data_IF_320785329162
#
_entry.id   IF_320785329162
#
_cell.length_a   1.000
_cell.length_b   1.000
_cell.length_c   1.000
_cell.angle_alpha   90.00
_cell.angle_beta   90.00
_cell.angle_gamma   90.00
#
_symmetry.space_group_name_H-M   'P 1'
#
loop_
_entity.id
_entity.type
_entity.pdbx_description
1 polymer ?
#
# COMPACT_ATOMS: atom_id res chain seq x y z
N UNK A 1 7.30 -12.37 14.48
CA UNK A 1 6.35 -13.51 14.70
C UNK A 1 6.08 -13.06 16.59
N UNK A 2 8.10 -12.83 17.09
CA UNK A 2 7.37 -12.81 19.03
C UNK A 2 7.34 -11.64 19.16
N UNK A 3 7.45 -10.37 18.30
CA UNK A 3 7.14 -9.30 18.92
C UNK A 3 5.57 -8.90 19.09
N UNK A 4 4.59 -9.73 18.56
CA UNK A 4 3.01 -9.15 18.54
C UNK A 4 2.49 -10.08 20.28
N UNK A 5 3.44 -11.24 20.52
CA UNK A 5 3.29 -11.59 21.79
C UNK A 5 4.23 -11.20 23.15
N UNK A 6 4.98 -10.07 22.54
CA UNK A 6 5.57 -9.60 23.53
C UNK A 6 6.16 -8.09 23.55
N UNK A 7 5.32 -7.25 22.68
CA UNK A 7 5.62 -5.87 22.86
C UNK A 7 5.80 -4.83 23.48
N UNK A 8 6.99 -5.04 24.06
CA UNK A 8 7.38 -4.35 24.98
C UNK A 8 8.91 -3.58 25.01
N UNK A 9 9.36 -2.92 25.78
CA UNK A 9 10.87 -2.60 25.41
C UNK A 9 12.11 -3.42 25.95
N UNK A 10 11.83 -4.17 26.80
CA UNK A 10 12.44 -5.09 28.22
C UNK A 10 13.28 -6.78 27.13
N UNK A 11 11.54 -7.03 26.17
CA UNK A 11 11.64 -8.04 25.04
C UNK A 11 12.30 -7.77 24.20
N UNK A 12 12.33 -6.27 24.12
CA UNK A 12 12.98 -5.82 22.10
C UNK A 12 14.43 -5.38 22.44
N UNK A 13 15.02 -5.15 23.45
CA UNK A 13 16.26 -4.81 24.02
C UNK A 13 16.77 -6.12 24.18
N UNK A 14 16.80 -7.12 24.33
CA UNK A 14 16.80 -8.99 24.82
C UNK A 14 17.39 -9.28 23.15
N UNK A 15 16.17 -9.11 21.62
CA UNK A 15 15.78 -9.38 20.78
C UNK A 15 16.51 -8.16 19.53
N UNK A 16 17.11 -7.27 20.29
CA UNK A 16 17.86 -5.90 19.15
C UNK A 16 18.51 -6.67 18.16
N UNK A 17 19.53 -7.41 18.56
CA UNK A 17 20.24 -8.57 17.00
C UNK A 17 19.35 -8.91 16.23
N UNK A 18 18.65 -9.74 16.45
CA UNK A 18 17.94 -10.24 15.68
C UNK A 18 16.75 -9.61 14.96
N UNK A 19 16.39 -8.14 15.51
CA UNK A 19 15.63 -7.50 14.40
C UNK A 19 16.54 -6.26 13.91
N UNK A 20 17.72 -6.25 14.27
CA UNK A 20 18.56 -5.27 13.27
C UNK A 20 18.89 -6.41 12.02
N UNK A 21 19.36 -7.69 12.29
CA UNK A 21 19.61 -8.67 11.05
C UNK A 21 18.64 -8.67 10.01
N UNK A 22 17.20 -8.88 10.70
CA UNK A 22 15.90 -8.69 10.15
C UNK A 22 15.88 -7.28 9.31
N UNK A 23 16.04 -6.27 9.67
CA UNK A 23 15.93 -5.06 8.98
C UNK A 23 17.30 -4.85 8.36
N UNK A 24 18.00 -5.48 8.18
CA UNK A 24 19.09 -4.92 7.62
C UNK A 24 18.75 -5.99 6.09
N UNK A 25 18.31 -7.00 6.57
CA UNK A 25 17.75 -8.36 4.89
C UNK A 25 16.57 -7.57 4.34
N UNK A 26 15.34 -7.27 4.71
CA UNK A 26 14.42 -6.09 4.47
C UNK A 26 14.80 -4.92 3.61
N UNK A 27 15.93 -3.81 4.11
CA UNK A 27 16.60 -2.84 3.47
C UNK A 27 17.20 -3.15 1.94
N UNK A 28 17.79 -4.79 2.20
CA UNK A 28 18.59 -4.97 0.90
C UNK A 28 17.65 -5.23 -0.10
N UNK A 29 16.37 -6.27 0.04
CA UNK A 29 15.51 -6.45 -0.40
C UNK A 29 14.41 -5.04 -1.29
N UNK A 30 14.76 -4.00 -0.38
CA UNK A 30 13.96 -2.53 -1.08
C UNK A 30 14.64 -2.26 -1.88
N UNK A 31 16.16 -2.18 -1.92
CA UNK A 31 16.96 -1.70 -2.45
C UNK A 31 17.31 -2.24 -4.04
N UNK A 32 16.68 -3.24 -3.90
CA UNK A 32 16.62 -4.60 -4.95
C UNK A 32 15.42 -3.87 -5.96
N UNK A 33 14.53 -4.11 -5.15
CA UNK A 33 13.50 -3.24 -5.58
C UNK A 33 13.03 -2.14 -6.59
N UNK A 34 13.80 -1.00 -5.39
CA UNK A 34 13.95 0.25 -6.27
C UNK A 34 14.88 0.00 -7.74
N UNK A 35 15.82 -0.69 -7.74
CA UNK A 35 16.30 -1.30 -8.75
C UNK A 35 15.80 -1.93 -10.20
N UNK A 36 15.17 -2.91 -9.37
CA UNK A 36 14.30 -3.28 -10.61
C UNK A 36 12.72 -2.46 -10.91
N UNK A 37 12.62 -1.77 -10.59
CA UNK A 37 11.30 -1.02 -10.36
C UNK A 37 11.76 -0.14 -11.23
N UNK A 38 12.53 0.85 -10.78
CA UNK A 38 13.40 1.97 -11.97
C UNK A 38 13.62 1.66 -13.03
N UNK A 39 13.44 0.32 -13.88
CA UNK A 39 13.80 -0.36 -15.25
C UNK A 39 12.37 0.53 -15.96
N UNK A 40 11.49 0.26 -15.60
CA UNK A 40 10.01 0.29 -16.10
C UNK A 40 9.43 1.88 -15.76
N UNK A 41 9.56 2.01 -14.20
CA UNK A 41 9.20 3.45 -13.70
C UNK A 41 10.55 4.34 -12.80
N UNK A 42 11.00 5.19 -14.04
CA UNK A 42 12.34 5.90 -13.86
C UNK A 42 11.80 7.43 -12.69
N UNK A 43 10.95 7.05 -12.35
CA UNK A 43 10.70 8.39 -11.82
C UNK A 43 10.89 7.98 -10.32
N UNK A 44 11.34 7.01 -9.83
CA UNK A 44 11.62 6.42 -8.74
C UNK A 44 13.40 6.09 -8.67
N UNK A 45 14.03 6.47 -9.43
CA UNK A 45 15.47 5.52 -9.85
C UNK A 45 16.34 6.32 -8.68
N UNK A 46 15.88 7.71 -8.26
CA UNK A 46 16.73 8.67 -7.06
C UNK A 46 16.72 8.15 -5.54
N UNK A 47 15.14 7.11 -5.61
CA UNK A 47 15.05 6.81 -3.69
C UNK A 47 16.30 5.81 -3.47
N UNK A 48 16.16 6.14 -1.99
CA UNK A 48 16.88 5.55 -0.88
C UNK A 48 15.90 4.57 -0.48
N UNK A 49 16.42 3.50 0.25
CA UNK A 49 16.22 2.72 1.63
C UNK A 49 15.40 3.76 2.45
N UNK A 50 16.00 4.56 2.78
CA UNK A 50 15.57 6.03 3.89
C UNK A 50 14.55 6.91 3.33
N UNK A 51 14.29 7.19 2.33
CA UNK A 51 13.13 7.62 1.68
C UNK A 51 11.67 6.70 1.61
N UNK A 52 11.92 5.26 1.41
CA UNK A 52 10.96 4.47 1.00
C UNK A 52 10.70 3.57 2.38
N UNK A 53 11.50 3.49 3.63
CA UNK A 53 10.88 2.31 4.74
C UNK A 53 10.31 3.25 6.19
N UNK A 54 9.34 2.34 6.34
CA UNK A 54 9.17 3.42 7.78
C UNK A 54 9.80 2.95 8.88
N UNK A 55 9.66 3.91 9.91
CA UNK A 55 9.69 3.41 11.09
C UNK A 55 9.37 2.14 12.20
N UNK A 56 10.02 1.93 12.78
CA UNK A 56 9.47 0.17 13.89
C UNK A 56 8.53 1.11 14.30
N UNK A 57 9.00 2.16 15.87
CA UNK A 57 8.50 2.82 17.23
C UNK A 57 7.20 3.05 16.29
N UNK A 58 6.16 2.67 17.22
CA UNK A 58 4.46 3.32 16.78
C UNK A 58 4.73 4.89 17.38
N UNK A 59 3.67 5.52 16.93
CA UNK A 59 3.21 7.10 17.32
C UNK A 59 1.67 6.45 17.93
N UNK A 60 2.29 6.24 19.78
CA UNK A 60 1.16 5.84 20.63
C UNK A 60 0.71 6.74 21.20
N UNK A 61 0.34 8.22 21.15
CA UNK A 61 -0.35 9.36 21.86
C UNK A 61 -1.62 9.30 21.90
N UNK A 62 -2.14 9.10 20.31
CA UNK A 62 -3.64 8.78 20.51
C UNK A 62 -4.42 7.28 20.06
N UNK A 63 -3.30 6.75 20.47
CA UNK A 63 -3.69 4.88 20.24
C UNK A 63 -4.26 4.16 21.35
N UNK A 64 -5.14 3.72 21.70
CA UNK A 64 -5.91 2.87 22.32
C UNK A 64 -4.68 1.68 23.12
N UNK A 65 -4.22 1.25 21.45
CA UNK A 65 -3.15 0.42 21.77
C UNK A 65 -1.73 1.15 22.01
N UNK A 66 -0.82 0.90 23.19
CA UNK A 66 0.09 1.43 23.61
C UNK A 66 1.51 0.47 23.37
N UNK A 67 1.27 -0.31 22.75
CA UNK A 67 2.54 -1.32 22.41
C UNK A 67 3.29 -0.25 21.26
N UNK A 68 4.49 -0.59 22.05
CA UNK A 68 5.67 0.47 21.41
C UNK A 68 5.85 0.21 20.23
N UNK A 69 5.95 -0.82 19.25
CA UNK A 69 6.50 -1.28 18.36
C UNK A 69 5.26 -1.56 16.87
N UNK A 70 5.62 -2.03 16.12
CA UNK A 70 5.47 -2.23 15.04
C UNK A 70 5.40 -3.78 14.90
N UNK A 71 4.10 -4.75 14.52
CA UNK A 71 3.99 -6.26 14.29
C UNK A 71 4.52 -6.22 12.78
N UNK A 72 5.44 -5.65 11.86
CA UNK A 72 5.48 -5.62 10.84
C UNK A 72 6.96 -4.88 10.12
N UNK A 73 7.32 -4.76 8.98
CA UNK A 73 8.13 -3.76 8.54
C UNK A 73 7.19 -3.40 6.65
N UNK A 74 7.20 -2.09 6.76
CA UNK A 74 6.83 -1.76 5.80
C UNK A 74 7.27 -0.70 4.82
N UNK A 75 7.63 -0.37 3.45
CA UNK A 75 7.97 0.45 2.70
C UNK A 75 7.21 0.78 1.56
N UNK A 76 7.19 1.95 1.38
CA UNK A 76 6.70 2.84 0.57
C UNK A 76 7.13 3.61 -0.68
N UNK A 77 7.46 2.99 -2.04
CA UNK A 77 8.54 3.58 -3.26
C UNK A 77 7.40 4.27 -3.74
N UNK A 78 7.71 5.19 -4.18
CA UNK A 78 6.82 6.90 -4.71
C UNK A 78 8.09 7.87 -5.21
N UNK A 79 7.38 8.47 -5.85
CA UNK A 79 8.53 9.31 -6.77
C UNK A 79 8.98 10.40 -5.59
N UNK A 80 7.99 10.89 -4.81
CA UNK A 80 8.70 11.81 -3.46
C UNK A 80 8.66 11.18 -2.20
N UNK A 81 9.09 9.70 -2.19
CA UNK A 81 9.13 9.03 -0.58
C UNK A 81 7.83 8.45 -0.38
N UNK A 82 8.18 7.91 0.59
CA UNK A 82 6.85 7.37 1.59
C UNK A 82 5.63 8.38 2.58
N UNK A 83 6.00 9.35 1.88
CA UNK A 83 5.46 11.26 2.46
C UNK A 83 4.17 11.39 1.21
N UNK A 84 4.35 10.74 0.11
CA UNK A 84 3.93 10.90 -0.92
C UNK A 84 2.52 11.00 -0.68
N UNK A 85 1.62 11.75 -1.63
CA UNK A 85 0.26 11.42 -1.94
C UNK A 85 0.36 10.93 -3.54
N UNK A 86 1.25 10.62 -4.15
CA UNK A 86 1.42 10.10 -5.60
C UNK A 86 0.79 8.47 -5.16
N UNK A 87 0.67 7.77 -6.26
CA UNK A 87 0.70 6.54 -6.60
C UNK A 87 2.28 6.18 -6.53
N UNK A 88 2.35 4.58 -5.67
CA UNK A 88 3.64 4.29 -5.53
C UNK A 88 3.56 2.43 -5.42
N UNK A 89 4.74 2.26 -4.81
CA UNK A 89 4.34 0.53 -4.78
C UNK A 89 4.83 -0.09 -3.15
N UNK A 90 3.62 -0.84 -2.56
CA UNK A 90 3.79 -0.98 -1.02
C UNK A 90 4.07 -2.46 -1.01
N UNK A 91 4.97 -2.40 0.09
CA UNK A 91 5.08 -3.93 0.53
C UNK A 91 5.19 -3.48 1.97
N UNK A 92 4.28 -4.71 2.30
CA UNK A 92 4.23 -5.46 4.02
C UNK A 92 4.72 -6.34 4.15
N UNK A 93 5.45 -6.91 4.98
CA UNK A 93 5.80 -8.08 5.60
C UNK A 93 5.13 -8.37 7.26
N UNK A 94 4.63 -8.80 7.47
CA UNK A 94 3.84 -9.09 8.61
C UNK A 94 3.51 -10.49 8.50
N UNK A 95 3.69 -11.62 9.60
CA UNK A 95 4.04 -12.92 9.52
C UNK A 95 2.35 -13.86 9.36
N UNK A 96 1.62 -13.73 8.52
CA UNK A 96 0.47 -14.34 7.98
C UNK A 96 -0.22 -13.28 7.82
N UNK A 97 0.03 -12.28 7.04
CA UNK A 97 -0.65 -10.95 6.71
C UNK A 97 0.12 -10.32 5.79
N UNK A 98 1.49 -11.04 4.72
CA UNK A 98 2.32 -10.46 4.13
C UNK A 98 1.44 -9.26 2.79
N UNK A 99 1.96 -8.55 2.37
CA UNK A 99 1.00 -8.34 1.12
C UNK A 99 1.76 -7.26 0.35
N UNK A 100 1.64 -7.30 -1.20
CA UNK A 100 2.24 -6.26 -2.07
C UNK A 100 0.71 -5.37 -2.39
N UNK A 101 1.32 -4.31 -2.77
CA UNK A 101 -0.04 -3.13 -3.26
C UNK A 101 0.89 -2.02 -4.27
N UNK A 102 0.12 -1.95 -5.16
CA UNK A 102 0.22 -0.41 -6.15
C UNK A 102 -1.01 0.91 -5.86
N UNK A 103 -0.35 1.82 -6.53
CA UNK A 103 -1.76 2.71 -6.39
C UNK A 103 -1.21 3.61 -5.41
N UNK A 104 -2.54 4.40 -5.16
CA UNK A 104 -2.38 5.77 -3.89
C UNK A 104 -3.85 5.28 -2.95
N UNK A 105 -3.05 5.59 -1.56
CA UNK A 105 -3.83 5.01 -0.21
C UNK A 105 -4.33 6.78 0.44
N UNK A 106 -5.27 6.46 1.43
CA UNK A 106 -5.62 7.53 2.17
C UNK A 106 -5.29 9.06 1.58
N UNK A 107 -6.59 9.49 0.39
CA UNK A 107 -5.88 10.68 -0.50
C UNK A 107 -6.74 11.73 0.10
N UNK A 108 -6.25 12.90 0.35
CA UNK A 108 -6.74 14.22 0.81
C UNK A 108 -7.66 14.64 -0.11
N UNK A 109 -9.32 14.79 0.11
CA UNK A 109 -9.88 15.00 -0.62
C UNK A 109 -10.15 16.27 -1.92
N UNK A 110 -9.16 16.82 -1.73
CA UNK A 110 -9.19 17.87 -2.72
C UNK A 110 -7.91 17.10 -3.89
N UNK A 111 -7.27 16.00 -3.57
CA UNK A 111 -6.63 14.88 -4.70
C UNK A 111 -7.08 13.80 -5.13
N UNK A 112 -8.11 13.21 -4.22
CA UNK A 112 -9.30 12.42 -4.50
C UNK A 112 -10.40 13.09 -5.55
N UNK A 113 -10.51 14.27 -5.36
CA UNK A 113 -11.30 14.82 -6.70
C UNK A 113 -10.20 15.52 -7.89
N UNK A 114 -9.68 15.59 -7.65
CA UNK A 114 -8.47 15.61 -8.90
C UNK A 114 -7.78 14.33 -9.81
N UNK A 115 -8.21 13.25 -8.83
CA UNK A 115 -8.19 12.10 -9.48
C UNK A 115 -9.72 11.73 -9.99
N UNK A 116 -10.35 11.96 -9.42
CA UNK A 116 -12.22 11.59 -10.13
C UNK A 116 -12.00 12.50 -11.80
N UNK A 117 -11.82 13.68 -11.62
CA UNK A 117 -11.86 14.53 -12.90
C UNK A 117 -10.98 13.91 -13.81
N UNK A 118 -10.04 13.11 -13.40
CA UNK A 118 -8.80 12.87 -14.70
C UNK A 118 -9.41 11.66 -15.29
N UNK A 119 -10.28 10.77 -13.74
CA UNK A 119 -10.06 9.38 -14.34
C UNK A 119 -11.85 9.79 -15.27
N UNK A 120 -12.70 10.49 -15.42
CA UNK A 120 -13.69 10.60 -16.19
C UNK A 120 -13.56 11.69 -17.16
N UNK A 121 -12.36 11.93 -17.56
CA UNK A 121 -12.00 13.19 -18.49
C UNK A 121 -11.61 12.02 -19.74
N UNK A 122 -10.34 10.74 -19.07
CA UNK A 122 -9.95 9.71 -19.69
C UNK A 122 -10.08 8.25 -19.27
N UNK A 123 -11.98 8.13 -19.20
CA UNK A 123 -12.24 6.91 -18.89
C UNK A 123 -11.41 5.70 -19.68
N UNK A 124 -11.74 6.14 -21.52
CA UNK A 124 -11.66 5.04 -21.82
C UNK A 124 -9.72 4.49 -21.06
N UNK A 125 -8.84 5.39 -21.32
CA UNK A 125 -7.34 5.05 -21.16
C UNK A 125 -7.67 4.36 -19.81
N UNK A 126 -8.20 5.08 -19.10
CA UNK A 126 -8.55 4.42 -17.23
C UNK A 126 -8.65 2.99 -17.46
N UNK A 127 -10.19 2.86 -18.23
CA UNK A 127 -10.13 1.43 -18.24
C UNK A 127 -9.38 0.11 -18.77
N UNK A 128 -8.68 0.85 -19.73
CA UNK A 128 -7.81 0.09 -20.50
C UNK A 128 -6.55 -0.65 -19.89
N UNK A 129 -6.32 0.56 -18.34
CA UNK A 129 -5.73 -0.23 -17.54
C UNK A 129 -6.25 -1.18 -16.30
N UNK A 130 -7.44 -0.68 -16.01
CA UNK A 130 -7.61 -1.36 -14.17
C UNK A 130 -8.83 -2.59 -14.85
N UNK A 131 -9.33 -2.77 -16.58
CA UNK A 131 -10.26 -3.74 -16.83
C UNK A 131 -9.66 -4.68 -17.32
N UNK A 132 -8.15 -4.45 -17.88
CA UNK A 132 -7.30 -5.74 -18.48
C UNK A 132 -7.19 -7.00 -17.64
N UNK A 133 -7.29 -7.71 -18.56
CA UNK A 133 -7.21 -9.45 -17.94
C UNK A 133 -6.40 -9.68 -17.25
N UNK A 134 -4.39 -8.98 -17.17
CA UNK A 134 -3.98 -9.20 -16.10
C UNK A 134 -4.01 -8.66 -14.78
N UNK A 135 -4.67 -7.34 -15.04
CA UNK A 135 -4.95 -6.44 -14.29
C UNK A 135 -6.04 -6.92 -13.14
N UNK A 136 -7.20 -7.78 -13.74
CA UNK A 136 -8.71 -8.22 -13.08
C UNK A 136 -8.09 -9.90 -12.73
N UNK A 137 -7.19 -10.43 -13.62
CA UNK A 137 -6.70 -11.83 -12.30
C UNK A 137 -5.75 -11.62 -11.42
N UNK A 138 -4.40 -10.66 -11.17
CA UNK A 138 -4.11 -10.08 -10.25
C UNK A 138 -4.52 -9.40 -9.08
N UNK A 139 -5.53 -7.90 -9.61
CA UNK A 139 -6.04 -7.68 -8.10
C UNK A 139 -7.32 -7.89 -8.20
N UNK A 140 -8.18 -8.16 -9.07
CA UNK A 140 -9.83 -8.18 -8.83
C UNK A 140 -10.11 -6.83 -9.75
N UNK A 141 -11.78 -6.90 -9.68
CA UNK A 141 -12.82 -5.48 -9.98
C UNK A 141 -12.98 -4.71 -8.80
N UNK A 142 -12.71 -3.49 -9.25
CA UNK A 142 -13.05 -1.64 -8.39
C UNK A 142 -14.27 -2.72 -7.04
N UNK A 143 -14.12 -2.18 -5.66
CA UNK A 143 -14.54 -2.30 -5.19
C UNK A 143 -15.25 -3.72 -4.31
N UNK A 144 -14.54 -5.15 -5.05
CA UNK A 144 -14.47 -6.30 -5.17
C UNK A 144 -14.23 -6.86 -3.85
N UNK A 145 -13.51 -6.45 -3.07
CA UNK A 145 -12.88 -6.57 -1.71
C UNK A 145 -12.96 -5.14 -0.79
N UNK A 146 -12.75 -5.84 0.66
CA UNK A 146 -12.55 -5.03 1.77
C UNK A 146 -11.17 -5.89 1.84
N UNK A 147 -10.37 -4.20 2.88
CA UNK A 147 -9.27 -4.64 3.12
C UNK A 147 -9.50 -5.45 4.77
N UNK A 148 -9.25 -6.32 5.41
CA UNK A 148 -9.52 -6.98 6.80
C UNK A 148 -10.24 -8.18 6.01
N UNK A 149 -11.04 -7.96 5.03
CA UNK A 149 -11.89 -10.06 4.85
C UNK A 149 -10.58 -10.61 4.12
N UNK A 150 -11.41 -11.87 4.02
CA UNK A 150 -10.22 -13.14 4.04
C UNK A 150 -9.99 -13.21 3.02
N UNK A 151 -10.01 -12.37 1.63
CA UNK A 151 -9.82 -12.53 0.35
C UNK A 151 -8.34 -12.14 0.06
N UNK A 152 -7.74 -12.65 -0.86
CA UNK A 152 -6.40 -12.65 -1.14
C UNK A 152 -5.89 -11.62 -1.84
N UNK A 153 -6.73 -10.55 -2.59
CA UNK A 153 -6.38 -9.65 -3.38
C UNK A 153 -8.23 -8.35 -3.43
N UNK A 154 -7.60 -7.32 -4.01
CA UNK A 154 -8.38 -6.11 -4.17
C UNK A 154 -8.05 -5.35 -5.33
N UNK A 155 -8.60 -4.24 -5.79
CA UNK A 155 -8.45 -3.07 -6.09
C UNK A 155 -9.95 -1.82 -5.37
N UNK A 156 -9.45 -0.75 -4.65
CA UNK A 156 -10.09 -0.51 -3.68
C UNK A 156 -10.50 -0.59 -2.54
N UNK A 157 -10.63 -0.12 -1.46
CA UNK A 157 -10.46 -0.30 0.18
C UNK A 157 -12.07 -0.13 0.55
N UNK A 158 -12.44 1.02 0.06
CA UNK A 158 -13.03 1.95 0.77
C UNK A 158 -14.36 2.58 -0.78
N UNK A 159 -15.55 2.30 -0.59
CA UNK A 159 -16.59 3.30 -1.33
C UNK A 159 -17.56 4.07 -0.72
N UNK A 160 -17.61 5.35 -1.54
CA UNK A 160 -18.90 6.15 -1.20
C UNK A 160 -19.95 5.35 -1.46
N UNK A 161 -20.94 5.74 -0.43
CA UNK A 161 -22.39 5.20 -0.87
C UNK A 161 -23.00 5.77 -1.72
N UNK A 162 -22.88 7.08 -2.08
CA UNK A 162 -23.79 7.81 -3.10
C UNK A 162 -22.88 8.19 -3.69
N UNK A 163 -23.19 9.27 -5.11
CA UNK A 163 -22.35 10.05 -5.63
C UNK A 163 -21.42 10.72 -5.29
N UNK A 164 -20.00 11.27 -5.10
CA UNK A 164 -19.23 12.25 -4.58
C UNK A 164 -20.21 13.61 -5.46
N UNK A 165 -20.32 14.52 -4.30
CA UNK A 165 -20.09 15.96 -4.57
C UNK A 165 -19.55 16.36 -6.11
N UNK A 166 -20.36 17.12 -6.91
CA UNK A 166 -20.23 18.11 -7.85
C UNK A 166 -19.84 17.05 -8.71
N UNK A 167 -20.14 15.83 -9.22
CA UNK A 167 -20.07 14.76 -10.65
C UNK A 167 -21.50 14.67 -10.75
N UNK A 168 -21.82 13.81 -12.26
CA UNK A 168 -22.63 14.03 -12.42
C UNK A 168 -23.64 12.51 -11.78
N UNK A 169 -24.71 12.39 -11.33
CA UNK A 169 -25.33 11.26 -10.95
C UNK A 169 -25.44 10.00 -11.42
N UNK A 170 -25.84 10.29 -12.92
CA UNK A 170 -25.81 9.36 -14.05
C UNK A 170 -24.84 8.45 -14.95
N UNK A 171 -23.46 9.25 -14.43
CA UNK A 171 -22.41 9.11 -15.16
C UNK A 171 -22.31 7.20 -15.16
N UNK A 172 -22.30 6.67 -16.32
CA UNK A 172 -22.19 5.32 -16.95
C UNK A 172 -21.29 4.60 -15.94
N UNK A 173 -19.81 5.04 -15.81
CA UNK A 173 -18.92 4.67 -14.57
C UNK A 173 -18.48 5.01 -13.29
N UNK A 174 -19.72 5.34 -12.68
CA UNK A 174 -19.52 6.32 -11.24
C UNK A 174 -19.01 5.13 -10.06
N UNK A 175 -19.05 3.80 -10.31
CA UNK A 175 -17.94 2.77 -9.68
C UNK A 175 -16.73 3.01 -9.39
N UNK A 176 -15.87 3.90 -10.37
CA UNK A 176 -14.82 4.27 -10.09
C UNK A 176 -14.77 5.64 -9.61
N UNK A 177 -15.59 6.77 -9.36
CA UNK A 177 -15.66 8.18 -9.17
C UNK A 177 -16.47 7.61 -7.07
N UNK A 178 -16.83 6.37 -7.44
CA UNK A 178 -17.10 6.31 -5.40
C UNK A 178 -15.41 6.10 -5.10
N UNK A 179 -14.74 5.29 -5.33
CA UNK A 179 -13.49 4.82 -5.17
C UNK A 179 -13.40 5.91 -3.97
N UNK A 180 -12.32 5.30 -2.73
CA UNK A 180 -12.09 6.70 -2.03
C UNK A 180 -10.83 6.32 -1.87
N UNK A 181 -10.38 5.76 -2.67
CA UNK A 181 -8.90 5.09 -2.99
C UNK A 181 -8.57 4.70 -4.01
N UNK A 182 -7.21 4.53 -4.34
CA UNK A 182 -7.48 3.89 -6.00
C UNK A 182 -5.65 2.90 -5.70
N UNK A 183 -5.81 2.20 -4.29
CA UNK A 183 -5.19 0.85 -4.15
C UNK A 183 -5.71 -0.30 -4.83
N UNK A 184 -4.43 -1.14 -5.48
CA UNK A 184 -4.84 -2.64 -5.92
C UNK A 184 -3.84 -3.52 -4.99
N UNK A 185 -3.94 -4.49 -4.31
CA UNK A 185 -3.22 -4.65 -3.48
C UNK A 185 -3.86 -6.55 -3.89
N UNK A 186 -2.58 -7.63 -3.36
CA UNK A 186 -2.46 -8.88 -3.30
C UNK A 186 -1.84 -9.40 -1.75
N UNK A 187 -2.69 -10.48 -1.17
CA UNK A 187 -1.62 -11.22 0.02
C UNK A 187 -0.75 -12.11 -0.73
N UNK A 188 0.65 -12.09 -0.37
CA UNK A 188 1.21 -13.33 -0.72
C UNK A 188 1.75 -14.33 0.68
N UNK A 189 2.23 -15.53 0.55
CA UNK A 189 2.68 -16.39 1.16
C UNK A 189 4.18 -15.90 1.96
N UNK A 190 4.04 -16.08 3.59
CA UNK A 190 5.11 -15.36 4.29
C UNK A 190 6.71 -15.43 3.25
N UNK A 191 6.86 -16.49 2.43
CA UNK A 191 8.20 -17.07 2.14
C UNK A 191 8.01 -16.64 0.35
N UNK A 192 7.40 -15.71 0.36
CA UNK A 192 7.06 -15.40 -1.12
C UNK A 192 8.84 -13.95 -1.38
N UNK A 193 8.99 -13.82 -0.78
CA UNK A 193 10.52 -12.54 -0.09
C UNK A 193 11.78 -13.73 -0.28
N UNK A 194 11.43 -14.96 -0.21
CA UNK A 194 12.87 -15.84 0.92
C UNK A 194 13.02 -16.56 -0.70
N UNK A 195 13.46 -15.93 -1.22
CA UNK A 195 14.52 -16.33 -2.87
C UNK A 195 16.34 -15.94 -2.86
#
# INVERSE_FOLDING_TARGET
ADITANNNREWFLAHKEEYTACRASFEEGITKLITVISQFDPTIAHLTVKDCTYRFNRDTRFSPDKSPYKNHLGAYICMNGRKSLCGGYYIHIEKGHTLVAIGAYFLPTNILTACRNEIMGNIDEWRSRVENKAFVETFGTPNASKWGDENPKGFGLECLKTCPKDFPRDYEHMNYLKMKDYCAWIKVPDTFFEG
#
